data_IF_004555688517
#
_entry.id   IF_004555688517
#
_cell.length_a   1.000
_cell.length_b   1.000
_cell.length_c   1.000
_cell.angle_alpha   90.00
_cell.angle_beta   90.00
_cell.angle_gamma   90.00
#
_symmetry.space_group_name_H-M   'P 1'
#
loop_
_entity.id
_entity.type
_entity.pdbx_description
1 polymer ?
#
# COMPACT_ATOMS: atom_id res chain seq x y z
N UNK A 1 17.59 -3.22 -9.61
CA UNK A 1 16.11 -2.40 -9.71
C UNK A 1 15.73 -1.90 -8.60
N UNK A 2 15.59 -0.70 -8.31
CA UNK A 2 14.88 -0.23 -7.16
C UNK A 2 13.78 -0.35 -6.74
N UNK A 3 12.65 -0.70 -5.95
CA UNK A 3 11.12 -1.23 -5.93
C UNK A 3 10.61 -0.15 -5.94
N UNK A 4 11.07 1.58 -5.58
CA UNK A 4 10.71 2.27 -5.50
C UNK A 4 10.48 2.99 -7.11
N UNK A 5 11.06 2.65 -7.86
CA UNK A 5 10.88 2.63 -9.46
C UNK A 5 9.81 3.22 -10.25
N UNK A 6 8.92 2.13 -9.90
CA UNK A 6 7.51 1.87 -10.29
C UNK A 6 6.29 2.36 -9.76
N UNK A 7 6.60 3.17 -8.37
CA UNK A 7 5.96 3.90 -7.81
C UNK A 7 5.39 5.05 -7.73
N UNK A 8 4.28 6.20 -7.55
CA UNK A 8 3.81 7.47 -7.88
C UNK A 8 4.38 7.80 -6.94
N UNK A 9 4.58 9.64 -7.21
CA UNK A 9 4.71 10.32 -6.11
C UNK A 9 3.81 10.38 -4.72
N UNK A 10 2.68 9.97 -4.68
CA UNK A 10 1.86 9.68 -3.27
C UNK A 10 2.00 8.11 -2.69
N UNK A 11 2.30 7.38 -3.33
CA UNK A 11 2.87 6.32 -3.30
C UNK A 11 4.49 6.37 -2.15
N UNK A 12 5.30 6.95 -2.79
CA UNK A 12 6.30 7.35 -2.45
C UNK A 12 6.56 8.54 -1.03
N UNK A 13 5.68 9.22 -1.04
CA UNK A 13 5.44 10.03 -0.17
C UNK A 13 4.95 9.47 0.80
N UNK A 14 4.01 8.52 1.15
CA UNK A 14 3.30 7.52 2.13
C UNK A 14 4.47 6.63 2.33
N UNK A 15 5.95 6.19 1.86
CA UNK A 15 6.29 5.34 2.69
C UNK A 15 7.60 6.22 3.42
N UNK A 16 7.78 7.23 2.96
CA UNK A 16 8.37 8.36 3.63
C UNK A 16 7.74 8.80 4.96
N UNK A 17 6.62 8.77 5.11
CA UNK A 17 6.03 9.21 6.50
C UNK A 17 5.46 8.02 7.00
N UNK A 18 5.75 6.77 6.68
CA UNK A 18 6.15 5.78 7.81
C UNK A 18 7.00 5.11 7.41
N UNK A 19 8.27 5.35 7.22
CA UNK A 19 9.49 5.81 7.59
C UNK A 19 9.84 6.60 8.69
N UNK A 20 9.08 7.14 8.75
CA UNK A 20 9.59 8.77 9.66
C UNK A 20 10.09 9.47 8.75
N UNK A 21 10.10 9.87 7.73
CA UNK A 21 10.82 10.89 6.89
C UNK A 21 9.63 11.90 6.69
N UNK A 22 9.92 13.26 6.89
CA UNK A 22 9.09 14.43 6.53
C UNK A 22 8.84 14.42 4.92
N UNK A 23 8.43 14.54 4.03
CA UNK A 23 8.77 14.60 2.79
C UNK A 23 7.46 15.93 2.31
N UNK A 24 8.14 17.34 2.06
CA UNK A 24 7.80 18.48 1.63
C UNK A 24 6.53 18.41 0.24
N UNK A 25 5.91 18.75 0.62
CA UNK A 25 4.74 18.53 -0.82
C UNK A 25 5.61 19.15 -1.93
N UNK A 26 6.30 19.90 -1.94
CA UNK A 26 6.78 20.94 -3.19
C UNK A 26 8.14 20.06 -3.52
N UNK A 27 7.82 18.46 -3.08
CA UNK A 27 9.52 17.63 -3.35
C UNK A 27 8.86 17.04 -4.74
N UNK A 28 10.12 16.68 -5.30
CA UNK A 28 9.99 16.18 -6.66
C UNK A 28 10.13 14.72 -6.46
N UNK A 29 9.85 13.95 -7.44
CA UNK A 29 10.04 12.34 -7.49
C UNK A 29 11.30 11.74 -7.46
N UNK A 30 12.13 12.31 -7.47
CA UNK A 30 13.42 12.13 -7.79
C UNK A 30 14.08 12.41 -5.82
N UNK A 31 13.61 13.32 -5.67
CA UNK A 31 14.23 13.91 -3.97
C UNK A 31 13.51 12.71 -2.92
N UNK A 32 12.05 12.76 -3.29
CA UNK A 32 11.50 11.95 -2.30
C UNK A 32 12.02 10.33 -2.63
N UNK A 33 12.51 9.76 -3.69
CA UNK A 33 13.00 8.22 -3.82
C UNK A 33 14.66 7.88 -2.97
N UNK A 34 15.02 9.31 -3.52
CA UNK A 34 16.56 9.83 -2.45
C UNK A 34 16.26 9.67 -1.03
N UNK A 35 15.34 10.40 -0.46
CA UNK A 35 15.15 10.86 1.22
C UNK A 35 15.04 9.42 1.59
N UNK A 36 14.04 8.74 0.81
CA UNK A 36 13.52 7.12 1.41
C UNK A 36 14.93 6.26 1.24
N UNK A 37 15.25 6.45 0.24
CA UNK A 37 16.69 5.36 0.31
C UNK A 37 17.88 5.73 0.94
N UNK A 38 18.03 7.44 1.18
CA UNK A 38 19.42 7.63 2.16
C UNK A 38 18.89 7.31 3.76
N UNK A 39 17.41 6.84 4.03
CA UNK A 39 17.11 6.55 4.97
C UNK A 39 17.43 5.01 5.81
N UNK A 40 18.11 5.08 7.24
CA UNK A 40 18.29 4.23 7.83
C UNK A 40 17.89 3.26 7.75
N UNK A 41 16.20 3.41 8.15
CA UNK A 41 14.91 2.26 7.85
C UNK A 41 15.49 1.56 6.48
N UNK A 42 15.64 2.38 5.11
CA UNK A 42 15.57 1.62 4.07
C UNK A 42 16.71 1.30 3.90
N UNK A 43 17.77 1.42 4.17
CA UNK A 43 19.39 0.95 4.34
C UNK A 43 19.46 -0.09 5.39
N UNK A 44 18.90 -0.43 6.46
CA UNK A 44 18.79 -1.58 7.31
C UNK A 44 18.03 -2.26 7.69
N UNK A 45 17.09 -1.89 6.80
CA UNK A 45 15.59 -3.10 6.55
C UNK A 45 15.19 -2.71 5.37
N UNK A 46 15.41 -3.30 4.54
CA UNK A 46 14.66 -3.43 2.77
C UNK A 46 13.66 -4.14 3.25
N UNK A 47 13.32 -5.26 4.02
CA UNK A 47 12.25 -6.22 3.93
C UNK A 47 11.26 -5.29 4.62
N UNK A 48 11.34 -4.78 5.40
CA UNK A 48 10.41 -3.66 5.79
C UNK A 48 9.99 -3.21 4.92
N UNK A 49 10.63 -2.23 4.16
CA UNK A 49 10.23 -1.48 3.05
C UNK A 49 9.52 -1.61 1.99
N UNK A 50 9.93 -3.28 1.80
CA UNK A 50 9.17 -3.71 0.67
C UNK A 50 7.41 -4.62 1.29
N UNK A 51 7.67 -4.85 2.78
CA UNK A 51 6.18 -4.67 3.67
C UNK A 51 5.53 -3.48 3.37
N UNK A 52 5.90 -2.47 3.46
CA UNK A 52 5.53 -1.09 3.44
C UNK A 52 4.50 -0.83 2.04
N UNK A 53 5.19 -0.82 0.79
CA UNK A 53 5.17 -1.00 -0.68
C UNK A 53 4.03 -2.19 -0.92
N UNK A 54 3.78 -3.11 -0.37
CA UNK A 54 3.22 -4.39 -0.56
C UNK A 54 1.69 -3.47 0.23
N UNK A 55 1.90 -3.23 1.61
CA UNK A 55 0.91 -2.46 2.02
C UNK A 55 -0.12 -1.39 1.45
N UNK A 56 0.52 -0.47 1.28
CA UNK A 56 0.23 0.57 0.58
C UNK A 56 -0.40 0.38 -0.66
N UNK A 57 0.25 -0.29 -2.03
CA UNK A 57 -0.36 -1.00 -2.74
C UNK A 57 -1.61 -1.79 -2.90
N UNK A 58 -1.58 -2.41 -1.95
CA UNK A 58 -3.10 -3.52 -1.35
C UNK A 58 -3.80 -2.65 -0.66
N UNK A 59 -3.77 -1.35 0.23
CA UNK A 59 -4.75 -0.48 0.85
C UNK A 59 -5.50 0.36 -0.36
N UNK A 60 -4.61 0.79 -1.91
CA UNK A 60 -5.50 1.44 -2.38
C UNK A 60 -6.48 0.59 -3.39
N UNK A 61 -5.82 -0.76 -3.39
CA UNK A 61 -6.46 -1.25 -4.24
C UNK A 61 -7.64 -1.95 -3.69
N UNK A 62 -7.82 -1.89 -2.54
CA UNK A 62 -8.97 -2.50 -1.13
C UNK A 62 -9.92 -1.45 -1.19
N UNK A 63 -9.51 -0.09 -1.36
CA UNK A 63 -10.33 1.07 -0.91
C UNK A 63 -11.15 0.95 -2.82
N UNK A 64 -10.11 0.47 -3.82
CA UNK A 64 -10.99 0.46 -4.87
C UNK A 64 -12.04 -0.26 -5.10
N UNK A 65 -11.43 -1.17 -4.38
CA UNK A 65 -13.11 -2.54 -4.60
C UNK A 65 -14.09 -2.76 -3.59
N UNK A 66 -14.09 -1.37 -2.44
CA UNK A 66 -15.04 -0.95 -1.32
C UNK A 66 -16.09 0.05 -1.56
N UNK A 67 -15.72 1.09 -3.26
CA UNK A 67 -16.76 1.00 -4.13
C UNK A 67 -17.46 0.45 -4.91
N UNK A 68 -17.32 -0.95 -4.51
CA UNK A 68 -17.85 -2.01 -5.28
C UNK A 68 -18.06 -3.41 -4.54
N UNK A 69 -18.49 -2.94 -3.04
CA UNK A 69 -19.35 -3.66 -1.94
C UNK A 69 -20.65 -2.87 -1.25
N UNK A 70 -20.95 -2.74 -2.56
CA UNK A 70 -22.60 -3.10 -2.44
C UNK A 70 -22.87 -4.36 -2.59
N UNK A 71 -23.12 -5.19 -1.30
CA UNK A 71 -23.65 -5.94 -1.01
C UNK A 71 -23.80 -7.23 -1.99
N UNK A 72 -22.62 -8.06 -2.22
CA UNK A 72 -23.00 -9.43 -2.74
C UNK A 72 -22.05 -10.80 -2.47
N UNK A 73 -21.51 -10.94 -1.51
CA UNK A 73 -20.97 -11.81 -0.99
C UNK A 73 -21.58 -13.34 -1.19
N UNK A 74 -20.74 -14.04 -1.93
CA UNK A 74 -21.77 -15.85 -1.79
C UNK A 74 -21.12 -16.31 -0.61
N UNK A 75 -22.19 -16.31 0.35
CA UNK A 75 -22.42 -17.26 1.38
C UNK A 75 -22.83 -18.19 1.26
N UNK A 76 -22.45 -19.27 0.46
CA UNK A 76 -23.15 -20.87 0.19
C UNK A 76 -23.26 -20.86 1.48
N UNK A 77 -24.28 -21.18 2.28
CA UNK A 77 -25.13 -22.05 3.43
C UNK A 77 -25.71 -23.16 3.11
N UNK A 78 -25.51 -24.32 3.67
CA UNK A 78 -25.96 -25.04 2.89
C UNK A 78 -27.77 -25.84 2.62
N UNK A 79 -27.99 -26.42 2.22
CA UNK A 79 -29.62 -27.38 2.14
C UNK A 79 -29.80 -27.81 3.76
N UNK A 80 -31.12 -26.88 3.88
CA UNK A 80 -31.93 -27.91 5.05
C UNK A 80 -33.30 -27.94 4.05
N UNK A 81 -32.90 -29.60 3.51
CA UNK A 81 -34.46 -29.83 3.86
C UNK A 81 -35.32 -29.46 4.74
N UNK A 82 -36.77 -28.92 4.78
CA UNK A 82 -38.08 -29.29 5.77
C UNK A 82 -39.11 -29.01 5.05
N UNK A 83 -39.41 -30.77 4.51
CA UNK A 83 -41.19 -30.44 4.08
C UNK A 83 -41.90 -30.53 5.39
N UNK A 84 -43.01 -29.74 4.59
CA UNK A 84 -44.75 -30.37 5.59
C UNK A 84 -45.45 -29.24 4.57
#
# INVERSE_FOLDING_TARGET
MSILNNLRKIDLKLIAEELGETVPDNAKNFEIKKLIENSDAFQTVQEFVRGIVKSIVEDRMTKAANNKLVFGGPHTSMAERCGN
#
